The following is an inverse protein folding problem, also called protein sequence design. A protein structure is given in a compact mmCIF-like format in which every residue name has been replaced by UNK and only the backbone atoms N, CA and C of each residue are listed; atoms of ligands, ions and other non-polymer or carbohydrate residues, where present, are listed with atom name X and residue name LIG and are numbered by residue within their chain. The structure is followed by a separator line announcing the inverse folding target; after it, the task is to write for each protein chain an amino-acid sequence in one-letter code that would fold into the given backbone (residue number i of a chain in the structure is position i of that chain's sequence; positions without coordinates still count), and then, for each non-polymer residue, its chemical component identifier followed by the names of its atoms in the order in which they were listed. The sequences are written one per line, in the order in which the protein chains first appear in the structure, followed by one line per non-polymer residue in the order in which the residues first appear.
data_IF_858332267113
#
_entry.id   IF_858332267113
#
_cell.length_a   1.000
_cell.length_b   1.000
_cell.length_c   1.000
_cell.angle_alpha   90.00
_cell.angle_beta   90.00
_cell.angle_gamma   90.00
#
_symmetry.space_group_name_H-M   'P 1'
#
loop_
_entity.id
_entity.type
_entity.pdbx_description
1 polymer ?
#
# COMPACT_ATOMS: atom_id res chain seq x y z
N UNK A 1 6.76 -5.21 15.64
CA UNK A 1 6.72 -6.01 14.14
C UNK A 1 5.92 -6.59 13.95
N UNK A 2 4.70 -6.87 13.67
CA UNK A 2 3.80 -7.95 13.63
C UNK A 2 4.32 -8.48 12.64
N UNK A 3 4.97 -9.75 12.39
CA UNK A 3 4.73 -11.13 11.30
C UNK A 3 3.10 -11.46 11.00
N UNK A 4 2.50 -10.42 9.88
CA UNK A 4 0.96 -10.69 9.42
C UNK A 4 1.99 -11.90 8.15
N UNK A 5 2.18 -12.81 8.62
CA UNK A 5 2.60 -14.17 8.15
C UNK A 5 1.85 -14.44 6.74
N UNK A 6 2.39 -14.39 5.54
CA UNK A 6 1.67 -14.47 4.24
C UNK A 6 0.72 -15.98 4.96
N UNK A 7 -0.35 -15.68 4.59
CA UNK A 7 -1.52 -16.85 4.57
C UNK A 7 -0.59 -17.90 3.41
N UNK A 8 -1.23 -19.44 4.09
CA UNK A 8 0.03 -20.51 3.68
C UNK A 8 -1.29 -21.01 2.58
N UNK A 9 -0.54 -21.12 1.30
CA UNK A 9 -1.68 -21.39 0.15
C UNK A 9 -1.44 -23.05 0.41
N UNK A 10 -2.96 -23.15 -0.10
CA UNK A 10 -3.14 -24.91 0.00
C UNK A 10 -2.57 -25.69 -0.56
N UNK A 11 -2.70 -26.49 -0.77
CA UNK A 11 -2.00 -27.92 -1.05
C UNK A 11 -2.12 -28.32 -2.40
N UNK A 12 -1.25 -28.09 -3.71
CA UNK A 12 -1.29 -27.64 -5.42
C UNK A 12 -1.75 -25.66 -4.93
N UNK A 13 -1.33 -24.96 -4.38
CA UNK A 13 -1.17 -23.44 -4.69
C UNK A 13 0.08 -23.03 -4.12
N UNK A 14 0.43 -22.13 -4.55
CA UNK A 14 1.62 -21.21 -4.41
C UNK A 14 1.34 -19.74 -3.93
N UNK A 15 1.73 -18.85 -2.98
CA UNK A 15 1.52 -17.81 -2.47
C UNK A 15 2.75 -16.71 -3.13
N UNK A 16 1.87 -15.92 -4.40
CA UNK A 16 2.97 -15.25 -5.18
C UNK A 16 2.73 -13.57 -4.11
N UNK A 17 4.25 -13.26 -3.74
CA UNK A 17 4.07 -11.81 -2.98
C UNK A 17 4.47 -11.16 -3.83
N UNK A 18 4.08 -9.95 -4.11
CA UNK A 18 4.57 -8.61 -5.48
C UNK A 18 4.66 -7.25 -4.54
N UNK A 19 5.54 -6.31 -4.99
CA UNK A 19 5.69 -4.98 -4.49
C UNK A 19 4.92 -4.16 -5.78
N UNK A 20 3.96 -3.48 -5.29
CA UNK A 20 3.30 -2.45 -6.44
C UNK A 20 3.16 -1.24 -6.01
N UNK A 21 3.37 -0.56 -6.45
CA UNK A 21 3.14 1.13 -6.54
C UNK A 21 1.58 1.42 -6.75
N UNK A 22 1.70 2.14 -5.95
CA UNK A 22 -0.18 2.75 -5.52
C UNK A 22 -0.30 3.95 -5.17
N UNK A 23 -0.90 4.50 -5.79
CA UNK A 23 -1.03 6.38 -5.46
C UNK A 23 -2.07 6.47 -4.29
N UNK A 24 -1.72 6.93 -3.17
CA UNK A 24 -2.12 7.41 -2.01
C UNK A 24 -2.30 8.86 -2.25
N UNK A 25 -3.55 9.37 -1.43
CA UNK A 25 -3.79 10.85 -1.32
C UNK A 25 -3.35 11.02 0.66
N UNK A 26 -2.70 11.80 0.78
CA UNK A 26 -1.69 12.08 2.34
C UNK A 26 -2.42 13.56 2.26
N UNK A 27 -2.80 13.56 3.69
CA UNK A 27 -2.81 15.21 4.14
C UNK A 27 -1.34 15.62 4.64
N UNK A 28 -0.98 17.04 3.86
CA UNK A 28 -0.15 17.17 3.61
C UNK A 28 -0.49 19.66 4.40
N UNK A 29 0.51 19.97 4.99
CA UNK A 29 0.02 21.40 5.66
C UNK A 29 0.95 22.09 4.15
N UNK A 30 0.01 23.12 4.13
CA UNK A 30 0.59 24.18 2.83
C UNK A 30 0.13 25.11 3.27
N UNK A 31 1.02 26.32 3.15
CA UNK A 31 0.41 27.37 3.35
C UNK A 31 0.08 28.52 1.81
N UNK A 32 -1.31 29.30 2.46
CA UNK A 32 -2.15 29.72 1.16
C UNK A 32 -2.77 30.68 1.92
N UNK A 33 -2.88 31.89 1.14
CA UNK A 33 -3.55 33.04 1.71
C UNK A 33 -3.29 33.47 2.94
N UNK A 34 -2.20 33.39 3.46
CA UNK A 34 -1.29 33.81 4.72
C UNK A 34 -2.19 32.57 5.66
N UNK A 35 -2.22 31.94 5.65
CA UNK A 35 -2.95 30.61 6.36
C UNK A 35 -2.66 29.50 6.12
N UNK A 36 -2.43 28.40 7.27
CA UNK A 36 -2.36 26.73 6.81
C UNK A 36 -3.47 26.23 6.48
N UNK A 37 -3.74 25.52 5.77
CA UNK A 37 -4.65 24.53 5.18
C UNK A 37 -4.01 23.34 4.68
N UNK A 38 -4.78 22.20 5.37
CA UNK A 38 -4.28 21.00 4.81
C UNK A 38 -4.90 21.02 3.43
N UNK A 39 -3.90 20.09 2.54
CA UNK A 39 -4.52 19.52 1.39
C UNK A 39 -3.97 17.83 1.40
N UNK A 40 -4.78 17.59 0.17
CA UNK A 40 -4.43 16.13 -0.36
C UNK A 40 -3.41 15.65 -1.02
N UNK A 41 -2.37 15.97 -0.80
CA UNK A 41 -1.38 14.99 -2.32
C UNK A 41 -0.99 13.99 -2.43
N UNK A 42 -1.36 13.23 -3.71
CA UNK A 42 -0.99 12.01 -4.40
C UNK A 42 0.31 11.56 -4.26
N UNK A 43 0.70 10.43 -3.43
CA UNK A 43 2.06 10.05 -2.89
C UNK A 43 2.03 8.81 -3.65
N UNK A 44 3.18 8.41 -4.23
CA UNK A 44 3.51 6.83 -4.95
C UNK A 44 4.01 6.11 -3.38
N UNK A 45 3.31 5.36 -2.60
CA UNK A 45 3.37 4.16 -1.95
C UNK A 45 3.68 2.63 -2.77
N UNK A 46 4.72 2.03 -2.35
CA UNK A 46 5.16 0.65 -2.47
C UNK A 46 3.94 0.23 -1.30
N UNK A 47 3.20 -0.99 -1.71
CA UNK A 47 2.24 -1.70 -1.26
C UNK A 47 2.70 -3.27 -1.53
N UNK A 48 2.93 -4.04 -0.40
CA UNK A 48 3.37 -5.89 -0.76
C UNK A 48 1.65 -6.21 -0.31
N UNK A 49 1.62 -7.01 -2.10
CA UNK A 49 -0.02 -7.48 -2.33
C UNK A 49 0.64 -9.13 -2.36
N UNK A 50 -0.33 -9.80 -1.96
CA UNK A 50 0.01 -11.59 -1.52
C UNK A 50 -1.09 -11.92 -2.57
N UNK A 51 -0.70 -13.28 -3.03
CA UNK A 51 -2.42 -13.61 -4.12
C UNK A 51 -1.72 -15.12 -4.52
N UNK A 52 -2.61 -15.93 -3.89
CA UNK A 52 -2.84 -17.27 -4.24
C UNK A 52 -3.18 -17.74 -5.70
N UNK A 53 -2.13 -18.51 -6.04
CA UNK A 53 -2.03 -18.96 -7.70
C UNK A 53 -2.20 -20.40 -7.56
N UNK A 54 -2.94 -20.93 -8.07
CA UNK A 54 -3.22 -22.46 -8.42
C UNK A 54 -3.46 -22.86 -9.62
N UNK A 55 -2.40 -23.94 -9.87
CA UNK A 55 -1.87 -24.23 -11.41
C UNK A 55 -2.77 -25.36 -11.70
#
# INVERSE_FOLDING_TARGET
MSSTGAQAAPAACHTVIKVVPVTISVPQQVWENGHWVIKYVPVTHYETISTIVCD
#
